data_IF_146727725934
#
_entry.id   IF_146727725934
#
_cell.length_a   1.000
_cell.length_b   1.000
_cell.length_c   1.000
_cell.angle_alpha   90.00
_cell.angle_beta   90.00
_cell.angle_gamma   90.00
#
_symmetry.space_group_name_H-M   'P 1'
#
loop_
_entity.id
_entity.type
_entity.pdbx_description
1 polymer ?
#
# COMPACT_ATOMS: atom_id res chain seq x y z
N UNK A 1 8.04 13.69 -5.58
CA UNK A 1 7.28 13.69 -6.60
C UNK A 1 5.66 13.94 -6.86
N UNK A 2 4.97 13.37 -5.37
CA UNK A 2 3.24 13.69 -5.45
C UNK A 2 3.54 13.53 -3.74
N UNK A 3 4.23 14.28 -3.07
CA UNK A 3 4.53 14.04 -1.77
C UNK A 3 3.74 13.18 -0.80
N UNK A 4 3.48 12.14 -1.25
CA UNK A 4 3.78 11.15 -0.21
C UNK A 4 5.36 10.51 0.27
N UNK A 5 5.04 9.62 1.17
CA UNK A 5 6.35 8.72 2.08
C UNK A 5 6.62 8.09 0.66
N UNK A 6 7.39 7.88 0.99
CA UNK A 6 8.81 6.88 0.51
C UNK A 6 9.17 5.54 1.43
N UNK A 7 9.08 5.08 0.68
CA UNK A 7 9.31 3.50 1.50
C UNK A 7 10.45 2.85 0.54
N UNK A 8 10.87 1.38 1.26
CA UNK A 8 11.15 0.40 0.66
C UNK A 8 12.74 1.09 -0.25
N UNK A 9 13.61 2.16 0.25
CA UNK A 9 14.71 3.13 0.43
C UNK A 9 15.61 2.78 0.96
N UNK A 10 16.98 2.17 0.51
CA UNK A 10 18.22 2.55 1.67
C UNK A 10 18.90 3.98 1.30
N UNK A 11 18.76 5.22 2.39
CA UNK A 11 19.41 6.55 1.85
C UNK A 11 20.54 6.37 2.49
N UNK A 12 21.33 6.79 1.49
CA UNK A 12 23.15 7.06 1.86
C UNK A 12 23.29 8.03 1.81
N UNK A 13 24.01 8.73 3.17
CA UNK A 13 25.36 10.27 2.39
C UNK A 13 26.35 9.44 2.50
N UNK A 14 27.38 10.09 1.43
CA UNK A 14 28.56 9.22 1.04
C UNK A 14 29.55 10.41 1.13
N UNK A 15 29.07 11.30 0.97
CA UNK A 15 30.08 13.09 0.92
C UNK A 15 29.04 13.92 1.29
N UNK A 16 30.02 15.04 1.77
CA UNK A 16 29.29 16.63 2.24
C UNK A 16 30.83 17.36 2.38
N UNK A 17 30.57 18.60 2.19
CA UNK A 17 31.23 20.11 2.74
C UNK A 17 30.42 20.47 3.65
N UNK A 18 31.23 21.30 4.46
CA UNK A 18 31.07 22.03 5.09
C UNK A 18 31.83 23.01 5.57
N UNK A 19 31.13 24.75 5.87
CA UNK A 19 32.07 25.89 6.25
C UNK A 19 31.73 26.65 7.05
N UNK A 20 32.99 25.90 8.24
CA UNK A 20 32.68 26.09 9.85
C UNK A 20 31.65 27.68 10.00
N UNK A 21 32.48 28.70 9.22
CA UNK A 21 31.46 30.06 10.22
C UNK A 21 29.98 30.33 9.78
N UNK A 22 29.56 29.43 8.31
CA UNK A 22 28.57 29.31 8.06
C UNK A 22 27.49 28.65 8.03
N UNK A 23 28.38 26.84 8.24
CA UNK A 23 27.26 26.31 7.86
C UNK A 23 26.68 25.59 9.68
N UNK A 24 25.66 25.48 9.63
CA UNK A 24 25.09 24.83 10.88
C UNK A 24 24.13 23.69 10.33
N UNK A 25 24.10 23.05 11.33
CA UNK A 25 23.14 21.51 11.04
C UNK A 25 21.50 21.60 10.59
N UNK A 26 21.26 23.17 11.21
CA UNK A 26 19.97 23.38 10.59
C UNK A 26 20.14 23.44 8.79
N UNK A 27 21.06 24.18 8.15
CA UNK A 27 21.10 24.34 6.38
C UNK A 27 21.37 22.77 5.92
N UNK A 28 21.86 21.92 6.71
CA UNK A 28 22.06 20.62 6.10
C UNK A 28 20.61 19.75 6.74
N UNK A 29 19.40 19.72 7.83
CA UNK A 29 18.14 19.76 7.54
C UNK A 29 17.40 20.41 6.37
N UNK A 30 17.88 21.51 5.94
CA UNK A 30 16.81 22.19 4.87
C UNK A 30 17.68 21.40 3.41
N UNK A 31 18.99 21.25 3.47
CA UNK A 31 19.41 20.77 2.27
C UNK A 31 19.03 19.34 1.59
N UNK A 32 18.92 18.26 2.72
CA UNK A 32 18.75 17.19 2.66
C UNK A 32 17.54 16.83 1.89
N UNK A 33 16.09 17.38 1.71
CA UNK A 33 15.19 16.85 1.61
C UNK A 33 15.55 17.76 0.03
N UNK A 34 15.59 18.65 -0.34
CA UNK A 34 16.37 18.91 -2.06
C UNK A 34 16.89 18.37 -2.54
N UNK A 35 18.35 17.75 -1.83
CA UNK A 35 18.86 16.45 -2.66
C UNK A 35 18.45 14.97 -2.68
N UNK A 36 17.10 14.65 -1.48
CA UNK A 36 16.64 13.88 -1.67
C UNK A 36 15.26 13.56 -2.84
N UNK A 37 14.92 14.87 -3.06
CA UNK A 37 13.76 15.33 -4.44
C UNK A 37 14.54 15.17 -5.48
N UNK A 38 15.89 15.47 -5.76
CA UNK A 38 16.45 15.55 -7.27
C UNK A 38 16.56 13.94 -7.57
N UNK A 39 17.30 13.34 -6.87
CA UNK A 39 17.79 11.84 -6.76
C UNK A 39 16.46 11.27 -6.95
N UNK A 40 15.22 11.42 -6.34
CA UNK A 40 14.05 10.27 -6.87
C UNK A 40 13.68 10.71 -8.25
N UNK A 41 13.69 11.95 -8.33
CA UNK A 41 13.69 12.53 -9.91
C UNK A 41 14.28 11.99 -10.87
N UNK A 42 15.41 11.71 -10.63
CA UNK A 42 16.50 11.20 -11.28
C UNK A 42 16.55 9.08 -11.64
N UNK A 43 16.51 8.80 -10.39
CA UNK A 43 16.10 7.44 -9.72
C UNK A 43 14.40 7.03 -10.83
N UNK A 44 13.35 7.83 -10.75
CA UNK A 44 12.30 7.70 -11.03
C UNK A 44 11.46 6.74 -9.68
N UNK A 45 10.30 6.65 -10.05
CA UNK A 45 9.56 6.41 -8.94
C UNK A 45 8.09 5.98 -8.91
N UNK A 46 7.37 4.50 -8.47
CA UNK A 46 6.43 4.34 -8.66
C UNK A 46 5.16 4.59 -7.54
N UNK A 47 4.03 5.14 -7.59
CA UNK A 47 3.51 4.94 -6.49
C UNK A 47 2.89 3.80 -6.26
N UNK A 48 2.81 3.40 -4.95
CA UNK A 48 2.15 2.04 -4.42
C UNK A 48 0.88 2.68 -3.75
N UNK A 49 -0.18 1.64 -3.47
CA UNK A 49 -1.23 1.76 -3.01
C UNK A 49 -1.10 0.67 -1.62
N UNK A 50 -1.92 1.05 -0.82
CA UNK A 50 -1.92 -0.17 0.52
C UNK A 50 -2.98 -1.05 0.01
N UNK A 51 -2.60 -2.32 0.60
CA UNK A 51 -2.79 -3.75 0.64
C UNK A 51 -3.69 -3.87 1.70
N UNK A 52 -4.57 -4.54 2.48
CA UNK A 52 -5.10 -5.04 3.37
C UNK A 52 -5.39 -6.88 3.60
N UNK A 53 -5.11 -7.36 4.35
CA UNK A 53 -5.16 -8.66 4.47
C UNK A 53 -7.38 -8.46 4.53
N UNK A 54 -7.98 -9.35 4.01
CA UNK A 54 -9.05 -9.61 4.18
C UNK A 54 -9.31 -11.09 4.68
N UNK A 55 -10.61 -11.56 5.46
CA UNK A 55 -10.94 -12.78 5.84
C UNK A 55 -12.90 -12.42 5.77
N UNK A 56 -13.43 -13.57 4.74
CA UNK A 56 -14.88 -13.29 4.62
C UNK A 56 -15.56 -14.07 5.28
N UNK A 57 -16.56 -14.40 6.16
CA UNK A 57 -17.47 -15.53 6.22
C UNK A 57 -18.58 -15.09 5.56
N UNK A 58 -18.88 -16.71 5.13
CA UNK A 58 -20.30 -16.34 3.94
C UNK A 58 -20.55 -17.85 4.33
N UNK A 59 -22.39 -17.91 3.97
CA UNK A 59 -22.47 -19.93 3.22
C UNK A 59 -22.21 -20.02 2.28
N UNK A 60 -21.78 -21.19 2.47
CA UNK A 60 -21.56 -22.27 1.04
C UNK A 60 -21.93 -21.62 -0.31
N UNK A 61 -23.20 -21.30 -0.38
CA UNK A 61 -24.07 -20.69 -1.46
C UNK A 61 -23.41 -19.56 -2.24
N UNK A 62 -23.01 -18.93 -1.32
CA UNK A 62 -22.30 -17.53 -2.13
C UNK A 62 -20.99 -17.73 -2.02
N UNK A 63 -20.31 -18.86 -2.34
CA UNK A 63 -19.15 -19.15 -2.39
C UNK A 63 -18.55 -18.20 -4.19
N UNK A 64 -19.62 -18.69 -5.02
CA UNK A 64 -19.46 -17.98 -6.52
C UNK A 64 -19.25 -16.57 -6.40
N UNK A 65 -20.51 -15.86 -5.75
CA UNK A 65 -20.60 -14.47 -5.77
C UNK A 65 -19.12 -14.30 -5.53
N UNK A 66 -18.39 -14.51 -4.09
CA UNK A 66 -17.38 -13.63 -3.78
C UNK A 66 -16.11 -13.83 -4.51
N UNK A 67 -16.18 -15.11 -5.06
CA UNK A 67 -15.31 -15.13 -6.66
C UNK A 67 -15.68 -14.37 -7.78
N UNK A 68 -16.68 -14.00 -7.55
CA UNK A 68 -16.81 -13.25 -8.83
C UNK A 68 -16.63 -12.07 -8.76
N UNK A 69 -16.77 -11.08 -7.26
CA UNK A 69 -16.59 -9.88 -6.66
C UNK A 69 -14.72 -9.72 -6.54
N UNK A 70 -14.12 -10.64 -6.40
CA UNK A 70 -12.43 -10.24 -6.29
C UNK A 70 -12.04 -9.87 -7.49
N UNK A 71 -12.38 -9.91 -8.62
CA UNK A 71 -11.57 -9.60 -10.06
C UNK A 71 -12.45 -7.89 -9.48
N UNK A 72 -13.79 -7.52 -9.58
CA UNK A 72 -14.19 -6.63 -9.31
C UNK A 72 -13.87 -5.36 -8.63
N UNK A 73 -13.20 -5.41 -7.35
CA UNK A 73 -12.49 -4.69 -6.29
C UNK A 73 -10.99 -4.91 -6.51
N UNK A 74 -10.76 -5.51 -7.75
CA UNK A 74 -9.09 -5.99 -7.68
C UNK A 74 -8.26 -6.89 -6.52
N UNK A 75 -9.49 -7.55 -5.68
CA UNK A 75 -8.99 -8.43 -4.56
C UNK A 75 -8.53 -9.89 -5.50
N UNK A 76 -7.34 -10.28 -4.56
CA UNK A 76 -6.82 -11.78 -4.76
C UNK A 76 -7.38 -12.68 -3.62
N UNK A 77 -7.59 -13.67 -4.28
CA UNK A 77 -7.93 -14.56 -3.15
C UNK A 77 -7.00 -15.87 -3.02
N UNK A 78 -6.47 -15.95 -1.44
CA UNK A 78 -5.32 -16.46 -1.58
C UNK A 78 -5.57 -17.88 -1.03
N UNK A 79 -6.96 -17.87 -0.10
CA UNK A 79 -7.27 -19.47 0.71
C UNK A 79 -8.77 -19.62 0.56
N UNK A 80 -9.44 -20.69 0.87
CA UNK A 80 -10.77 -20.76 0.72
C UNK A 80 -10.59 -22.50 1.61
N UNK A 81 -11.51 -21.97 2.77
CA UNK A 81 -11.89 -23.39 4.08
C UNK A 81 -13.41 -23.41 3.91
N UNK A 82 -13.94 -24.94 4.07
CA UNK A 82 -14.77 -24.90 3.79
C UNK A 82 -15.51 -25.90 5.65
N UNK A 83 -15.64 -25.41 6.51
CA UNK A 83 -16.23 -25.74 7.49
C UNK A 83 -17.60 -25.67 7.72
N UNK A 84 -18.39 -26.58 8.13
CA UNK A 84 -19.79 -26.71 8.73
C UNK A 84 -20.39 -25.49 7.78
N UNK A 85 -21.06 -25.92 6.63
CA UNK A 85 -21.67 -25.51 5.68
C UNK A 85 -21.25 -23.66 5.51
N UNK A 86 -20.27 -23.12 6.20
CA UNK A 86 -19.59 -21.86 5.72
C UNK A 86 -18.48 -21.88 5.03
N UNK A 87 -17.92 -20.87 4.18
CA UNK A 87 -16.66 -20.39 4.08
C UNK A 87 -16.22 -19.85 4.67
N UNK A 88 -15.02 -20.06 4.33
CA UNK A 88 -13.92 -18.26 5.28
C UNK A 88 -12.78 -18.22 3.88
N UNK A 89 -13.04 -17.41 3.24
CA UNK A 89 -12.54 -16.85 2.04
C UNK A 89 -11.23 -15.68 2.57
N UNK A 90 -9.92 -15.95 2.17
CA UNK A 90 -8.66 -15.50 2.98
C UNK A 90 -7.86 -14.45 1.73
N UNK A 91 -8.04 -13.46 1.96
CA UNK A 91 -7.08 -12.71 0.54
C UNK A 91 -7.08 -11.18 0.80
N UNK A 92 -6.20 -10.78 0.02
CA UNK A 92 -5.59 -9.52 -0.41
C UNK A 92 -6.74 -7.95 -1.53
N UNK A 93 -6.81 -7.11 -0.61
CA UNK A 93 -7.51 -6.34 -1.32
C UNK A 93 -6.67 -5.04 -1.30
N UNK A 94 -6.67 -4.05 -2.39
CA UNK A 94 -6.51 -2.18 -2.37
C UNK A 94 -7.03 -2.03 -1.63
N UNK A 95 -6.75 -1.27 -0.40
CA UNK A 95 -7.19 -0.47 0.39
C UNK A 95 -8.59 0.47 0.26
N UNK A 96 -8.08 1.13 -1.33
CA UNK A 96 -9.51 1.99 -2.12
C UNK A 96 -10.60 1.48 -2.12
N UNK A 97 -10.71 0.20 -2.28
CA UNK A 97 -11.83 -0.77 -2.80
C UNK A 97 -12.44 -1.28 -1.89
N UNK A 98 -12.19 -1.51 -0.32
CA UNK A 98 -12.91 -2.21 1.30
C UNK A 98 -13.92 -1.73 1.08
N UNK A 99 -13.94 -0.35 1.20
CA UNK A 99 -15.25 0.13 1.73
C UNK A 99 -16.75 0.15 1.03
N UNK A 100 -16.28 0.16 -0.44
CA UNK A 100 -17.73 0.06 -1.09
C UNK A 100 -17.63 -1.89 -1.05
N UNK A 101 -16.51 -2.37 -1.05
CA UNK A 101 -17.41 -4.24 -1.37
C UNK A 101 -17.98 -4.49 0.38
N UNK A 102 -17.64 -3.50 1.54
CA UNK A 102 -18.35 -3.77 2.11
C UNK A 102 -19.64 -3.70 2.67
N UNK A 103 -19.73 -3.00 1.72
CA UNK A 103 -21.03 -1.84 1.52
C UNK A 103 -22.33 -2.94 0.60
N UNK A 104 -21.56 -3.89 -0.67
CA UNK A 104 -22.23 -4.51 -1.81
C UNK A 104 -22.26 -6.21 -0.97
N UNK A 105 -21.21 -6.43 0.03
CA UNK A 105 -21.58 -7.82 0.86
C UNK A 105 -22.50 -7.64 1.65
N UNK A 106 -22.72 -6.58 1.74
CA UNK A 106 -23.71 -6.17 3.28
C UNK A 106 -25.06 -6.66 2.24
N UNK A 107 -25.51 -6.49 0.61
CA UNK A 107 -26.59 -6.20 0.05
C UNK A 107 -26.54 -7.47 -0.45
N UNK A 108 -27.93 -8.37 0.12
CA UNK A 108 -28.16 -9.40 -0.76
C UNK A 108 -28.81 -9.82 -2.13
#
# INVERSE_FOLDING_TARGET
LYGWNVTDCKICFKYGLYYSPVSTPADFRMLAPIVLEQVLKKAGTELLEPYLSFKIYAPQEYLSRAYNDAPKYCANIVDTQLKNNEVILSGEIPARCIQEYRSDLTFF
#
